data_IF_029878098247
#
_entry.id   IF_029878098247
#
_cell.length_a   1.000
_cell.length_b   1.000
_cell.length_c   1.000
_cell.angle_alpha   90.00
_cell.angle_beta   90.00
_cell.angle_gamma   90.00
#
_symmetry.space_group_name_H-M   'P 1'
#
loop_
_entity.id
_entity.type
_entity.pdbx_description
1 polymer ?
#
# COMPACT_ATOMS: atom_id res chain seq x y z
N UNK A 1 5.13 -1.88 -27.60
CA UNK A 1 4.34 -1.01 -28.20
C UNK A 1 3.18 -0.94 -27.15
N UNK A 2 2.26 -0.44 -27.13
CA UNK A 2 1.54 0.07 -26.45
C UNK A 2 0.41 -1.49 -25.38
N UNK A 3 0.58 -2.44 -26.01
CA UNK A 3 -0.30 -3.57 -25.42
C UNK A 3 0.83 -4.07 -24.74
N UNK A 4 1.94 -3.59 -24.52
CA UNK A 4 3.13 -3.79 -23.34
C UNK A 4 3.12 -3.26 -22.32
N UNK A 5 2.58 -1.95 -22.22
CA UNK A 5 2.52 -0.70 -21.48
C UNK A 5 1.04 -1.60 -20.73
N UNK A 6 0.15 -2.27 -21.40
CA UNK A 6 -1.41 -2.30 -21.13
C UNK A 6 -1.47 -3.73 -20.33
N UNK A 7 -0.37 -4.74 -20.82
CA UNK A 7 0.11 -5.81 -19.86
C UNK A 7 0.53 -5.98 -18.40
N UNK A 8 1.89 -4.86 -18.61
CA UNK A 8 2.47 -4.14 -17.55
C UNK A 8 2.25 -3.54 -16.39
N UNK A 9 1.55 -4.12 -15.51
CA UNK A 9 1.32 -2.57 -13.96
C UNK A 9 3.18 -2.30 -13.97
N UNK A 10 2.78 -0.80 -13.52
CA UNK A 10 3.85 -0.48 -13.06
C UNK A 10 4.23 -1.37 -12.00
N UNK A 11 5.43 -1.23 -11.34
CA UNK A 11 6.01 -2.18 -10.29
C UNK A 11 7.01 -1.08 -9.42
N UNK A 12 7.11 -1.21 -8.21
CA UNK A 12 7.83 -0.51 -8.04
C UNK A 12 9.19 -0.89 -8.05
N UNK A 13 10.12 0.13 -7.85
CA UNK A 13 11.64 -0.08 -7.92
C UNK A 13 12.00 -0.67 -6.65
N UNK A 14 12.94 -1.38 -6.61
CA UNK A 14 13.31 -1.05 -4.97
C UNK A 14 13.48 0.07 -4.20
N UNK A 15 14.37 1.30 -4.62
CA UNK A 15 14.16 2.56 -3.97
C UNK A 15 12.95 2.81 -3.87
N UNK A 16 11.47 2.52 -4.69
CA UNK A 16 10.84 3.48 -4.52
C UNK A 16 10.04 2.42 -3.03
N UNK A 17 10.48 1.15 -3.30
CA UNK A 17 9.86 0.34 -2.16
C UNK A 17 10.44 0.80 -0.61
N UNK A 18 11.90 0.93 -0.88
CA UNK A 18 12.24 1.77 0.13
C UNK A 18 11.99 3.48 0.69
N UNK A 19 11.95 4.31 -0.52
CA UNK A 19 11.01 5.25 0.22
C UNK A 19 9.63 5.15 0.42
N UNK A 20 9.22 4.29 -0.04
CA UNK A 20 7.75 4.22 0.78
C UNK A 20 7.62 3.56 2.36
N UNK A 21 9.07 2.74 2.74
CA UNK A 21 8.94 2.17 3.71
C UNK A 21 9.25 3.14 4.90
N UNK A 22 10.62 4.04 4.25
CA UNK A 22 11.14 5.47 5.24
C UNK A 22 9.86 6.24 5.32
N UNK A 23 9.18 6.83 4.32
CA UNK A 23 7.97 7.45 4.35
C UNK A 23 6.73 7.34 5.44
N UNK A 24 6.68 5.58 5.75
CA UNK A 24 5.93 5.56 6.69
C UNK A 24 5.97 5.03 7.65
N UNK A 25 7.12 4.80 8.38
CA UNK A 25 7.78 4.83 9.07
C UNK A 25 7.77 6.09 9.81
N UNK A 26 8.50 7.43 9.46
CA UNK A 26 8.39 8.39 10.10
C UNK A 26 7.10 9.25 10.01
N UNK A 27 6.04 8.85 9.25
CA UNK A 27 4.46 9.17 9.84
C UNK A 27 4.22 8.58 10.87
N UNK A 28 4.36 7.25 10.99
CA UNK A 28 3.78 6.81 12.00
C UNK A 28 4.59 7.28 13.10
N UNK A 29 5.97 7.56 13.13
CA UNK A 29 6.36 8.35 14.14
C UNK A 29 6.04 9.46 14.64
N UNK A 30 5.12 10.56 13.77
CA UNK A 30 4.67 11.33 14.05
C UNK A 30 3.42 11.54 14.87
N UNK A 31 2.99 10.07 14.83
CA UNK A 31 1.41 10.03 15.21
C UNK A 31 1.12 8.99 16.35
N UNK A 32 0.50 10.12 17.36
CA UNK A 32 0.02 9.46 18.63
C UNK A 32 0.08 8.05 18.33
N UNK A 33 0.70 7.31 19.49
CA UNK A 33 0.75 5.64 19.24
C UNK A 33 -0.70 5.27 19.48
N UNK A 34 -1.81 5.87 20.00
CA UNK A 34 -3.36 5.32 20.17
C UNK A 34 -4.01 5.68 18.61
N UNK A 35 -3.24 6.56 17.93
CA UNK A 35 -4.19 6.82 16.67
C UNK A 35 -3.46 5.98 15.37
N UNK A 36 -2.31 5.05 15.44
CA UNK A 36 -1.81 4.95 14.59
C UNK A 36 -2.54 3.56 13.69
N UNK A 37 -3.44 2.70 14.62
CA UNK A 37 -4.04 1.89 13.57
C UNK A 37 -4.94 2.56 12.60
N UNK A 38 -5.96 3.66 13.18
CA UNK A 38 -6.67 4.74 12.67
C UNK A 38 -6.10 5.03 11.40
N UNK A 39 -4.75 5.11 11.68
CA UNK A 39 -4.16 6.00 10.55
C UNK A 39 -3.76 4.84 9.35
N UNK A 40 -3.40 3.68 9.94
CA UNK A 40 -3.26 2.27 8.75
C UNK A 40 -4.73 2.11 7.92
N UNK A 41 -5.78 2.18 9.13
CA UNK A 41 -7.19 1.64 8.58
C UNK A 41 -7.16 3.02 7.48
N UNK A 42 -7.17 4.64 7.53
CA UNK A 42 -7.52 5.15 6.90
C UNK A 42 -6.76 4.71 5.47
N UNK A 43 -5.86 4.89 5.17
CA UNK A 43 -4.29 4.72 4.42
C UNK A 43 -4.60 3.26 3.41
N UNK A 44 -5.22 2.26 4.27
CA UNK A 44 -5.37 0.81 3.64
C UNK A 44 -6.82 1.33 2.30
N UNK A 45 -8.05 1.94 3.18
CA UNK A 45 -9.02 2.40 2.71
C UNK A 45 -8.91 3.28 1.54
N UNK A 46 -7.92 4.42 1.44
CA UNK A 46 -7.52 5.05 0.27
C UNK A 46 -6.48 4.33 -0.55
N UNK A 47 -5.92 3.70 -0.87
CA UNK A 47 -5.35 2.65 -0.95
C UNK A 47 -5.95 1.75 -2.10
N UNK A 48 -7.39 0.95 -1.24
CA UNK A 48 -8.23 0.92 -2.06
C UNK A 48 -8.80 1.33 -3.44
N UNK A 49 -9.54 2.91 -2.99
CA UNK A 49 -9.60 3.39 -3.94
C UNK A 49 -9.25 3.96 -4.59
N UNK A 50 -7.43 3.70 -5.03
CA UNK A 50 -6.95 4.18 -5.82
C UNK A 50 -6.60 2.91 -6.85
N UNK A 51 -6.69 1.48 -6.55
CA UNK A 51 -6.69 0.64 -6.77
C UNK A 51 -7.65 0.29 -7.75
N UNK A 52 -9.26 0.72 -7.33
CA UNK A 52 -10.19 0.61 -7.76
C UNK A 52 -10.82 -0.66 -8.17
N UNK A 53 -10.47 -1.88 -7.35
CA UNK A 53 -11.08 -3.25 -7.74
C UNK A 53 -10.89 -3.70 -6.32
N UNK A 54 -12.06 -3.85 -6.03
CA UNK A 54 -12.66 -4.66 -4.46
C UNK A 54 -12.01 -6.11 -3.82
N UNK A 55 -11.99 -6.63 -5.04
CA UNK A 55 -11.44 -7.98 -4.62
C UNK A 55 -9.73 -8.09 -5.01
N UNK A 56 -9.56 -7.06 -5.71
CA UNK A 56 -7.82 -7.02 -5.77
C UNK A 56 -7.29 -6.72 -4.41
N UNK A 57 -8.19 -5.58 -3.82
CA UNK A 57 -7.81 -5.15 -2.71
C UNK A 57 -7.85 -6.66 -1.39
N UNK A 58 -8.86 -7.28 -1.62
CA UNK A 58 -9.29 -8.16 -0.31
C UNK A 58 -7.98 -9.15 -0.57
N UNK A 59 -7.82 -9.50 -2.04
CA UNK A 59 -6.50 -10.35 -2.17
C UNK A 59 -5.06 -9.89 -1.25
N UNK A 60 -5.09 -8.65 -1.39
CA UNK A 60 -4.06 -7.88 -0.58
C UNK A 60 -3.72 -8.44 0.32
N UNK A 61 -5.26 -7.35 1.03
CA UNK A 61 -5.03 -7.48 2.75
C UNK A 61 -4.25 -9.60 3.12
N UNK A 62 -5.61 -10.65 2.68
CA UNK A 62 -5.01 -11.49 2.72
C UNK A 62 -3.20 -12.05 2.99
N UNK A 63 -3.17 -11.77 2.02
CA UNK A 63 -1.70 -11.32 1.75
C UNK A 63 -0.29 -10.82 2.94
N UNK A 64 -1.15 -10.01 3.00
CA UNK A 64 0.02 -9.14 4.16
C UNK A 64 -0.49 -9.93 5.12
N UNK A 65 -1.48 -10.05 5.72
CA UNK A 65 -1.77 -10.93 6.92
C UNK A 65 -0.86 -12.55 7.02
N UNK A 66 -0.49 -12.76 5.97
CA UNK A 66 0.02 -14.30 5.76
C UNK A 66 1.31 -14.48 6.95
N UNK A 67 2.26 -13.33 6.87
CA UNK A 67 3.65 -13.24 6.84
C UNK A 67 3.51 -11.74 8.63
N UNK A 68 2.33 -12.20 9.47
CA UNK A 68 2.63 -11.52 10.45
C UNK A 68 3.50 -12.72 12.07
#
# INVERSE_FOLDING_TARGET
MSEDNKMNKPQLSVTDVEQIYDHLAETLDQIAEDQRQLFLVKLALLSAREIGEGRAFLELTRQAALDL
#
